data_IF_015088897187
#
_entry.id   IF_015088897187
#
_cell.length_a   1.000
_cell.length_b   1.000
_cell.length_c   1.000
_cell.angle_alpha   90.00
_cell.angle_beta   90.00
_cell.angle_gamma   90.00
#
_symmetry.space_group_name_H-M   'P 1'
#
loop_
_entity.id
_entity.type
_entity.pdbx_description
1 polymer ?
#
# COMPACT_ATOMS: atom_id res chain seq x y z
N UNK A 1 -14.63 -3.37 21.28
CA UNK A 1 -16.23 -3.99 20.14
C UNK A 1 -15.83 -4.63 18.79
N UNK A 2 -16.73 -5.13 17.61
CA UNK A 2 -16.39 -5.81 16.79
C UNK A 2 -17.00 -4.27 15.74
N UNK A 3 -16.00 -4.10 14.78
CA UNK A 3 -16.49 -3.12 13.74
C UNK A 3 -16.13 -3.81 12.64
N UNK A 4 -16.72 -3.06 11.08
CA UNK A 4 -16.50 -3.60 10.21
C UNK A 4 -15.40 -2.59 9.29
N UNK A 5 -14.40 -3.00 8.74
CA UNK A 5 -13.07 -2.03 7.94
C UNK A 5 -13.33 -2.28 6.94
N UNK A 6 -12.65 -1.53 5.65
CA UNK A 6 -11.94 -1.88 4.31
C UNK A 6 -13.40 -2.55 3.78
N UNK A 7 -14.21 -1.51 3.79
CA UNK A 7 -15.77 -2.52 2.97
C UNK A 7 -15.17 -1.56 1.51
N UNK A 8 -15.75 -2.34 0.71
CA UNK A 8 -15.70 -2.29 -1.06
C UNK A 8 -16.51 -1.60 -1.47
N UNK A 9 -16.60 -0.78 -2.17
CA UNK A 9 -17.32 0.15 -2.60
C UNK A 9 -19.11 -0.50 -3.27
N UNK A 10 -18.55 -1.94 -3.95
CA UNK A 10 -19.76 -2.61 -4.19
C UNK A 10 -19.58 -4.01 -3.34
N UNK A 11 -20.98 -4.40 -3.31
CA UNK A 11 -20.66 -5.58 -2.34
C UNK A 11 -21.03 -6.59 -3.32
N UNK A 12 -19.60 -7.63 -3.07
CA UNK A 12 -20.19 -8.76 -3.86
C UNK A 12 -20.63 -10.43 -3.11
N UNK A 13 -20.17 -11.23 -3.77
CA UNK A 13 -21.12 -12.20 -3.68
C UNK A 13 -20.42 -12.81 -2.05
N UNK A 14 -21.21 -13.16 -0.86
CA UNK A 14 -20.79 -13.47 0.36
C UNK A 14 -19.45 -14.52 0.32
N UNK A 15 -19.46 -15.42 -0.67
CA UNK A 15 -18.64 -16.50 -0.49
C UNK A 15 -17.54 -16.13 -1.09
N UNK A 16 -17.12 -15.30 -1.79
CA UNK A 16 -16.30 -14.74 -2.21
C UNK A 16 -15.29 -13.97 -0.92
N UNK A 17 -15.83 -13.49 -0.02
CA UNK A 17 -15.62 -13.37 1.94
C UNK A 17 -14.40 -11.76 1.16
N UNK A 18 -14.81 -11.48 0.00
CA UNK A 18 -13.92 -9.67 0.28
C UNK A 18 -15.22 -8.47 0.81
N UNK A 19 -16.24 -8.38 1.48
CA UNK A 19 -17.24 -7.93 1.46
C UNK A 19 -16.71 -6.94 2.75
N UNK A 20 -15.51 -6.98 3.20
CA UNK A 20 -15.28 -6.06 4.50
C UNK A 20 -14.49 -6.75 5.44
N UNK A 21 -13.72 -6.66 6.22
CA UNK A 21 -13.59 -7.83 7.00
C UNK A 21 -13.93 -7.02 8.81
N UNK A 22 -14.00 -7.93 9.55
CA UNK A 22 -14.58 -7.75 10.79
C UNK A 22 -12.94 -8.01 11.60
N UNK A 23 -13.21 -6.87 12.68
CA UNK A 23 -12.02 -6.85 13.48
C UNK A 23 -12.70 -6.53 15.11
N UNK A 24 -12.45 -6.76 16.05
CA UNK A 24 -11.79 -6.50 17.69
C UNK A 24 -11.46 -5.09 17.28
N UNK A 25 -12.16 -4.16 18.11
CA UNK A 25 -10.96 -2.54 18.03
C UNK A 25 -11.87 -2.08 19.59
N UNK A 26 -10.89 -1.66 20.40
CA UNK A 26 -10.72 -1.05 21.50
C UNK A 26 -11.30 0.76 20.94
N UNK A 27 -11.74 1.34 22.33
CA UNK A 27 -11.28 2.48 22.36
C UNK A 27 -10.23 3.47 22.71
N UNK A 28 -9.91 4.03 21.87
CA UNK A 28 -8.36 4.43 22.05
C UNK A 28 -8.10 5.89 22.50
N UNK A 29 -6.80 6.37 22.50
CA UNK A 29 -6.51 7.62 22.84
C UNK A 29 -6.21 8.39 21.44
N UNK A 30 -6.47 9.43 21.58
CA UNK A 30 -6.38 10.42 20.32
C UNK A 30 -5.33 11.65 20.85
N UNK A 31 -4.79 10.90 19.50
CA UNK A 31 -3.08 12.09 19.83
C UNK A 31 -3.78 12.72 19.05
N UNK A 32 -2.64 14.30 18.99
CA UNK A 32 -2.58 15.44 18.45
C UNK A 32 -2.72 15.13 17.02
N UNK A 33 -3.53 16.06 16.37
CA UNK A 33 -3.39 16.14 15.23
C UNK A 33 -2.18 16.83 14.33
N UNK A 34 -1.82 16.18 13.64
CA UNK A 34 -0.55 17.05 12.42
C UNK A 34 -1.02 17.26 11.09
N UNK A 35 -0.84 18.38 11.45
CA UNK A 35 -1.30 19.34 9.98
C UNK A 35 -0.23 19.71 9.67
N UNK A 36 -0.05 19.37 8.14
CA UNK A 36 1.00 19.39 7.75
C UNK A 36 1.08 20.36 6.37
N UNK A 37 2.28 21.55 5.74
CA UNK A 37 2.48 22.28 4.51
C UNK A 37 3.37 22.57 4.80
N UNK A 38 4.08 23.01 2.88
CA UNK A 38 4.78 23.49 3.04
C UNK A 38 5.07 25.18 3.66
N UNK A 39 6.60 25.82 4.10
CA UNK A 39 6.70 27.12 4.40
C UNK A 39 5.63 28.04 3.27
N UNK A 40 4.64 29.32 3.67
CA UNK A 40 4.40 30.22 2.48
C UNK A 40 5.54 30.41 1.48
N UNK A 41 6.76 30.58 1.62
CA UNK A 41 8.10 31.01 0.46
C UNK A 41 8.50 29.82 -0.18
N UNK A 42 7.58 28.84 -0.07
CA UNK A 42 8.30 27.53 -0.60
C UNK A 42 7.14 27.02 -1.67
N UNK A 43 7.65 26.47 -2.78
CA UNK A 43 6.41 25.86 -3.68
C UNK A 43 7.23 24.07 -4.07
N UNK A 44 8.08 23.85 -3.48
CA UNK A 44 8.75 22.50 -2.88
C UNK A 44 9.02 22.23 -1.82
N UNK A 45 9.35 21.00 -1.28
CA UNK A 45 10.18 20.34 -0.07
C UNK A 45 9.45 18.53 0.44
N UNK A 46 10.36 18.82 1.31
CA UNK A 46 10.37 17.23 1.79
C UNK A 46 9.31 17.14 3.63
N UNK A 47 8.30 16.97 3.81
CA UNK A 47 7.45 16.74 4.90
C UNK A 47 8.16 14.72 5.30
N UNK A 48 8.12 14.98 6.86
CA UNK A 48 8.11 13.56 7.54
C UNK A 48 7.21 13.50 8.46
N UNK A 49 6.20 12.42 8.76
CA UNK A 49 5.88 11.84 9.75
C UNK A 49 6.15 11.06 10.42
N UNK A 50 6.23 10.70 11.83
CA UNK A 50 6.34 9.51 12.28
C UNK A 50 5.32 8.86 12.98
N UNK A 51 4.55 7.91 13.24
CA UNK A 51 3.30 8.05 13.84
C UNK A 51 3.20 6.55 14.49
N UNK A 52 3.29 6.56 16.09
CA UNK A 52 3.64 5.19 16.76
C UNK A 52 2.37 5.49 17.64
N UNK A 53 1.77 4.22 18.51
CA UNK A 53 0.99 4.15 19.25
C UNK A 53 1.15 4.76 20.45
N UNK A 54 0.47 5.00 21.90
CA UNK A 54 0.21 5.60 22.58
C UNK A 54 -0.43 4.79 23.52
N UNK A 55 -0.23 3.74 23.80
CA UNK A 55 -1.17 2.68 24.81
C UNK A 55 -1.83 1.64 23.70
N UNK A 56 -2.82 0.64 23.96
CA UNK A 56 -3.33 -0.25 23.88
C UNK A 56 -4.13 0.02 22.49
N UNK A 57 -4.92 1.13 22.17
CA UNK A 57 -5.53 1.45 21.19
C UNK A 57 -5.06 3.02 21.28
N UNK A 58 -4.24 3.35 19.80
CA UNK A 58 -4.64 5.15 19.50
C UNK A 58 -4.98 5.42 18.77
N UNK A 59 -5.60 6.42 18.12
CA UNK A 59 -6.00 7.33 16.84
C UNK A 59 -4.56 8.44 16.69
N UNK A 60 -4.26 8.62 15.44
CA UNK A 60 -3.59 9.87 14.95
C UNK A 60 -4.41 10.26 13.57
N UNK A 61 -4.28 11.86 13.81
CA UNK A 61 -5.14 12.38 12.31
C UNK A 61 -4.04 13.28 11.55
N UNK A 62 -3.55 12.94 10.30
CA UNK A 62 -2.96 13.29 9.56
C UNK A 62 -3.21 14.24 8.49
N UNK A 63 -3.03 15.85 8.43
CA UNK A 63 -4.06 16.41 7.34
C UNK A 63 -2.71 17.07 6.31
N UNK A 64 -2.61 16.69 5.09
CA UNK A 64 -1.52 17.38 4.38
C UNK A 64 -2.82 18.36 3.52
N UNK A 65 -2.87 20.45 3.86
CA UNK A 65 -3.13 20.82 3.11
C UNK A 65 -1.86 21.80 1.95
N UNK A 66 -2.41 21.63 0.72
CA UNK A 66 -1.31 22.01 -0.37
C UNK A 66 -1.87 23.42 -0.58
N UNK A 67 -0.40 23.85 -1.64
CA UNK A 67 -1.64 25.17 -2.38
C UNK A 67 -1.49 24.70 -3.86
N UNK A 68 -1.73 25.48 -5.15
CA UNK A 68 -1.90 25.43 -6.50
C UNK A 68 -0.26 25.34 -6.56
N UNK A 69 0.20 24.49 -7.55
CA UNK A 69 1.45 24.25 -8.14
C UNK A 69 2.83 23.87 -7.28
N UNK A 70 2.14 23.19 -5.93
CA UNK A 70 2.99 22.72 -4.90
C UNK A 70 3.87 21.46 -5.19
N UNK A 71 5.17 21.00 -5.56
CA UNK A 71 5.51 19.87 -5.02
C UNK A 71 6.05 19.58 -4.05
N UNK A 72 5.94 18.32 -3.60
CA UNK A 72 5.68 17.84 -1.77
C UNK A 72 6.08 16.06 -1.64
N UNK A 73 6.75 15.69 -0.95
CA UNK A 73 7.37 14.54 -0.72
C UNK A 73 6.71 14.68 0.51
N UNK A 74 5.63 13.53 0.58
CA UNK A 74 5.36 13.37 2.22
C UNK A 74 6.18 11.69 2.67
N UNK A 75 7.04 11.83 3.70
CA UNK A 75 7.84 10.25 4.25
C UNK A 75 6.69 10.06 5.49
N UNK A 76 5.59 8.96 5.40
CA UNK A 76 4.82 8.54 6.44
C UNK A 76 5.67 7.08 7.21
N UNK A 77 5.34 7.20 7.99
CA UNK A 77 6.16 5.81 8.71
C UNK A 77 5.44 5.77 9.90
N UNK A 78 4.79 4.24 9.86
CA UNK A 78 3.64 3.75 10.85
C UNK A 78 4.34 2.59 11.66
N UNK A 79 4.58 2.79 12.78
CA UNK A 79 5.30 1.69 13.62
C UNK A 79 4.92 1.51 15.30
N UNK A 80 4.84 0.40 15.81
CA UNK A 80 4.50 -0.01 16.68
C UNK A 80 3.92 -1.41 17.41
N UNK A 81 4.20 -1.95 18.31
CA UNK A 81 3.89 -3.41 19.02
C UNK A 81 2.23 -2.76 19.42
N UNK A 82 1.61 -2.01 19.38
CA UNK A 82 0.37 -1.77 20.16
C UNK A 82 -0.81 -1.16 18.63
N UNK A 83 -2.13 -1.49 18.97
CA UNK A 83 -3.42 -1.16 17.96
C UNK A 83 -3.10 0.61 17.77
N UNK A 84 -2.86 0.75 16.38
CA UNK A 84 -3.00 2.07 15.95
C UNK A 84 -3.95 2.16 14.54
N UNK A 85 -4.69 3.35 14.62
CA UNK A 85 -5.27 4.01 13.62
C UNK A 85 -4.37 5.31 13.26
N UNK A 86 -4.11 5.34 12.39
CA UNK A 86 -3.51 6.34 11.22
C UNK A 86 -4.64 7.01 10.61
N UNK A 87 -5.15 8.02 10.13
CA UNK A 87 -5.75 8.58 9.05
C UNK A 87 -5.18 9.80 8.46
N UNK A 88 -4.82 9.86 6.87
CA UNK A 88 -3.99 10.49 6.31
C UNK A 88 -5.15 11.71 5.52
N UNK A 89 -5.58 12.75 5.12
CA UNK A 89 -6.16 13.37 4.64
C UNK A 89 -5.40 14.16 3.71
N UNK A 90 -5.53 14.36 2.13
CA UNK A 90 -4.96 15.28 0.97
C UNK A 90 -5.90 15.97 0.52
N UNK A 91 -5.87 17.13 0.32
CA UNK A 91 -6.61 18.21 -0.33
C UNK A 91 -5.38 18.79 -1.13
N UNK A 92 -5.32 18.51 -2.50
CA UNK A 92 -4.15 18.46 -3.21
C UNK A 92 -4.96 19.65 -4.32
N UNK A 93 -4.41 20.52 -4.16
CA UNK A 93 -4.99 21.76 -5.20
C UNK A 93 -4.73 21.73 -6.63
N UNK A 94 -4.67 22.32 -7.25
CA UNK A 94 -5.05 22.41 -9.20
C UNK A 94 -3.36 22.57 -8.88
N UNK A 95 -2.54 21.83 -10.05
CA UNK A 95 -1.27 21.90 -10.60
C UNK A 95 -0.39 21.10 -9.66
N UNK A 96 -0.90 20.56 -8.37
CA UNK A 96 -0.03 19.99 -7.49
C UNK A 96 0.60 18.71 -7.29
N UNK A 97 1.91 18.41 -7.02
CA UNK A 97 2.55 17.41 -7.66
C UNK A 97 2.31 16.54 -5.78
N UNK A 98 2.11 15.86 -5.49
CA UNK A 98 2.47 14.97 -4.11
C UNK A 98 2.98 13.83 -4.25
N UNK A 99 4.10 13.46 -3.68
CA UNK A 99 4.52 11.85 -3.55
C UNK A 99 4.55 11.72 -1.93
N UNK A 100 3.63 10.36 -1.95
CA UNK A 100 3.30 9.68 -0.78
C UNK A 100 4.55 8.57 -0.51
N UNK A 101 5.29 8.57 0.78
CA UNK A 101 6.00 6.95 0.59
C UNK A 101 6.04 6.56 2.13
N UNK A 102 5.27 5.74 2.09
CA UNK A 102 4.70 5.22 3.02
C UNK A 102 5.56 3.87 3.67
N UNK A 103 5.83 3.43 5.34
CA UNK A 103 6.48 2.32 5.36
C UNK A 103 5.77 2.08 6.50
N UNK A 104 4.69 0.93 6.98
CA UNK A 104 4.01 0.73 7.94
C UNK A 104 4.94 -0.47 8.41
N UNK A 105 4.86 -0.82 9.75
CA UNK A 105 5.65 -1.95 10.49
C UNK A 105 5.03 -2.01 11.92
N UNK A 106 4.05 -3.02 11.77
CA UNK A 106 3.14 -3.35 12.92
C UNK A 106 3.93 -4.50 13.37
N UNK A 107 4.52 -4.34 14.71
CA UNK A 107 4.91 -5.45 15.65
C UNK A 107 3.97 -6.87 15.90
N UNK A 108 4.03 -7.93 16.76
CA UNK A 108 4.22 -9.26 16.82
C UNK A 108 2.98 -8.39 17.33
N UNK A 109 1.51 -8.96 16.47
CA UNK A 109 0.74 -9.41 17.61
C UNK A 109 -0.59 -7.82 17.59
N UNK A 110 0.12 -6.69 17.01
CA UNK A 110 -0.36 -5.65 16.99
C UNK A 110 -1.43 -5.33 15.58
N UNK A 111 -1.96 -4.65 15.31
CA UNK A 111 -3.38 -4.12 13.96
C UNK A 111 -3.02 -3.07 14.10
N UNK A 112 -2.03 -2.91 12.75
CA UNK A 112 -2.18 -1.10 11.73
C UNK A 112 -3.66 -1.48 11.22
N UNK A 113 -4.14 0.18 11.37
CA UNK A 113 -5.08 0.66 10.48
C UNK A 113 -4.84 1.72 9.94
N UNK A 114 -4.97 1.83 8.92
CA UNK A 114 -4.80 3.14 7.75
C UNK A 114 -5.63 3.41 6.96
N UNK A 115 -6.53 4.62 7.87
CA UNK A 115 -7.64 5.13 6.57
C UNK A 115 -7.11 6.81 5.64
N UNK A 116 -7.20 6.55 4.09
CA UNK A 116 -6.33 7.60 3.53
C UNK A 116 -7.55 8.13 2.75
N UNK A 117 -7.82 9.10 2.84
CA UNK A 117 -8.98 10.04 1.59
C UNK A 117 -8.21 11.35 1.36
N UNK A 118 -8.58 11.41 -0.41
CA UNK A 118 -7.59 12.03 -1.57
C UNK A 118 -9.31 12.65 -1.53
N UNK A 119 -8.23 13.96 -2.33
CA UNK A 119 -9.40 15.01 -3.26
C UNK A 119 -8.75 15.20 -3.96
N UNK A 120 -8.66 15.14 -5.31
CA UNK A 120 -7.35 15.77 -6.30
C UNK A 120 -8.38 16.84 -7.20
N UNK A 121 -7.54 17.99 -7.48
CA UNK A 121 -8.45 19.03 -8.03
C UNK A 121 -7.73 18.96 -9.50
N UNK A 122 -8.27 19.88 -10.58
CA UNK A 122 -7.39 20.27 -12.16
C UNK A 122 -5.90 19.88 -12.29
N UNK A 123 -5.43 18.73 -12.73
CA UNK A 123 -4.33 18.51 -13.33
C UNK A 123 -3.34 18.10 -11.94
N UNK A 124 -4.13 17.97 -10.49
CA UNK A 124 -3.19 17.29 -9.71
C UNK A 124 -3.02 16.25 -9.66
N UNK A 125 -1.38 15.70 -9.36
CA UNK A 125 -0.99 14.17 -9.55
C UNK A 125 -0.44 14.08 -7.94
N UNK A 126 -1.27 12.72 -7.55
CA UNK A 126 -1.03 11.93 -6.22
C UNK A 126 -0.29 10.88 -6.38
N UNK A 127 1.04 10.37 -5.80
CA UNK A 127 1.45 8.90 -5.51
C UNK A 127 2.14 8.53 -4.41
N UNK A 128 1.22 7.47 -4.45
CA UNK A 128 1.45 6.43 -2.85
C UNK A 128 2.58 5.31 -3.43
N UNK A 129 3.96 5.65 -2.40
CA UNK A 129 4.51 4.68 -2.85
C UNK A 129 4.70 3.87 -1.48
N UNK A 130 3.89 2.30 -1.47
CA UNK A 130 3.91 1.96 0.07
C UNK A 130 4.43 0.91 0.13
N UNK A 131 4.80 0.81 0.97
CA UNK A 131 6.20 -0.80 2.03
C UNK A 131 5.03 -1.30 3.19
N UNK A 132 4.55 -2.23 3.06
CA UNK A 132 3.97 -3.11 4.27
C UNK A 132 4.80 -4.13 4.64
N UNK A 133 5.62 -3.59 5.74
CA UNK A 133 6.46 -4.81 6.61
C UNK A 133 6.46 -4.63 8.08
N UNK A 134 6.29 -6.10 8.32
CA UNK A 134 5.78 -6.62 10.06
C UNK A 134 5.39 -7.73 10.02
N UNK A 135 5.52 -7.90 11.58
CA UNK A 135 5.21 -9.10 12.26
C UNK A 135 3.50 -8.74 12.97
N UNK A 136 2.55 -8.14 12.52
CA UNK A 136 1.48 -7.51 13.02
C UNK A 136 0.51 -7.47 11.30
N UNK A 137 -1.01 -7.36 11.76
CA UNK A 137 -1.59 -7.34 10.86
C UNK A 137 -1.95 -5.62 10.70
N UNK A 138 -2.55 -5.74 9.38
CA UNK A 138 -2.74 -4.51 8.32
C UNK A 138 -3.90 -4.44 7.54
N UNK A 139 -4.48 -3.42 8.18
CA UNK A 139 -5.78 -3.05 7.34
C UNK A 139 -5.50 -1.35 6.56
N UNK A 140 -6.05 -1.28 5.03
CA UNK A 140 -5.32 -0.07 4.48
C UNK A 140 -6.56 0.32 3.96
N UNK A 141 -7.45 1.10 4.09
CA UNK A 141 -8.59 1.65 3.14
C UNK A 141 -7.85 3.04 2.14
N UNK A 142 -8.10 3.04 1.48
CA UNK A 142 -7.66 4.31 0.66
C UNK A 142 -8.55 4.49 -0.43
N UNK A 143 -9.62 6.09 0.16
CA UNK A 143 -10.25 6.20 -1.33
C UNK A 143 -10.01 7.47 -1.68
N UNK A 144 -9.53 7.57 -2.90
CA UNK A 144 -9.33 8.69 -3.77
C UNK A 144 -10.14 9.15 -5.02
N UNK A 145 -10.76 10.78 -4.68
CA UNK A 145 -11.60 11.43 -5.50
C UNK A 145 -10.78 11.86 -6.64
N UNK A 146 -10.61 12.16 -8.06
CA UNK A 146 -10.63 12.42 -9.25
C UNK A 146 -11.51 13.37 -9.50
N UNK A 147 -11.30 14.83 -9.16
CA UNK A 147 -12.51 15.68 -8.99
C UNK A 147 -12.30 16.27 -10.39
N UNK A 148 -11.05 16.95 -10.50
CA UNK A 148 -10.51 17.80 -11.43
C UNK A 148 -10.01 17.14 -12.32
N UNK A 149 -10.01 18.13 -13.80
CA UNK A 149 -9.77 17.51 -14.86
C UNK A 149 -8.47 17.13 -15.08
N UNK A 150 -8.28 16.09 -15.80
CA UNK A 150 -6.43 15.54 -15.81
C UNK A 150 -5.73 15.60 -14.60
N UNK A 151 -6.36 15.33 -13.61
CA UNK A 151 -5.45 14.86 -12.39
C UNK A 151 -5.14 13.57 -12.43
N UNK A 152 -4.47 13.18 -11.68
CA UNK A 152 -4.10 11.63 -11.68
C UNK A 152 -3.81 11.06 -10.31
N UNK A 153 -3.64 9.82 -10.08
CA UNK A 153 -3.47 8.90 -9.02
C UNK A 153 -2.77 7.76 -9.06
N UNK A 154 -1.79 7.46 -8.58
CA UNK A 154 -0.66 6.41 -8.90
C UNK A 154 -0.69 5.80 -7.85
N UNK A 155 -0.58 4.64 -7.72
CA UNK A 155 -0.47 3.33 -6.48
C UNK A 155 0.42 2.42 -6.50
N UNK A 156 1.37 1.96 -6.31
CA UNK A 156 2.57 1.60 -6.01
C UNK A 156 2.64 0.57 -4.84
N UNK A 157 2.65 -0.20 -4.28
CA UNK A 157 2.36 -1.13 -3.13
C UNK A 157 3.00 -2.78 -3.20
N UNK A 158 4.00 -2.34 -2.27
CA UNK A 158 5.12 -3.77 -1.89
C UNK A 158 4.76 -3.94 -0.22
N UNK A 159 4.32 -6.03 0.00
CA UNK A 159 4.28 -6.03 0.78
C UNK A 159 4.93 -7.48 1.34
N UNK A 160 5.30 -7.19 2.16
CA UNK A 160 5.67 -9.17 2.99
C UNK A 160 4.83 -9.31 4.09
N UNK A 161 3.96 -10.56 3.97
CA UNK A 161 2.62 -11.07 5.04
C UNK A 161 3.80 -12.33 5.57
N UNK A 162 3.57 -12.87 6.71
CA UNK A 162 4.11 -13.73 7.12
C UNK A 162 3.64 -14.53 8.81
N UNK A 163 4.46 -15.99 8.71
CA UNK A 163 3.17 -16.59 9.99
C UNK A 163 1.91 -16.75 9.52
N UNK A 164 0.85 -15.74 10.71
CA UNK A 164 -0.61 -16.02 10.56
C UNK A 164 -1.74 -14.54 10.65
N UNK A 165 -0.83 -13.81 9.80
CA UNK A 165 -1.11 -12.83 9.91
C UNK A 165 -1.52 -12.10 9.10
N UNK A 166 -2.39 -10.88 8.85
CA UNK A 166 -3.20 -10.35 7.48
C UNK A 166 -2.52 -8.80 6.69
N UNK A 167 -2.59 -9.13 5.94
CA UNK A 167 -2.96 -7.92 4.92
C UNK A 167 -4.19 -8.00 4.46
N UNK A 168 -4.80 -7.09 4.67
CA UNK A 168 -6.46 -6.11 4.36
C UNK A 168 -6.08 -4.88 3.62
N UNK A 169 -6.15 -4.95 2.49
CA UNK A 169 -5.74 -3.73 1.48
C UNK A 169 -7.49 -3.52 0.34
N UNK A 170 -8.03 -2.20 0.96
CA UNK A 170 -9.06 -1.99 0.10
C UNK A 170 -8.85 -0.38 -0.98
N UNK A 171 -8.64 -0.12 -2.23
CA UNK A 171 -8.17 1.28 -2.15
C UNK A 171 -9.59 1.57 -3.72
N UNK A 172 -10.08 2.39 -3.56
CA UNK A 172 -11.05 3.07 -4.11
C UNK A 172 -10.39 4.33 -4.81
N UNK A 173 -10.60 4.76 -6.14
CA UNK A 173 -10.68 5.51 -7.13
C UNK A 173 -11.95 5.73 -7.58
N UNK A 174 -12.22 6.85 -7.76
CA UNK A 174 -13.56 7.47 -8.01
C UNK A 174 -12.98 8.45 -9.32
N UNK A 175 -13.44 8.46 -10.53
CA UNK A 175 -13.26 9.42 -11.53
C UNK A 175 -14.27 10.44 -11.87
N UNK A 176 -14.42 11.66 -11.58
CA UNK A 176 -15.71 12.28 -11.24
C UNK A 176 -14.88 13.71 -12.71
N UNK A 177 -13.83 13.68 -12.84
CA UNK A 177 -13.47 14.67 -13.98
C UNK A 177 -12.99 14.29 -15.32
N UNK A 178 -12.55 15.01 -16.06
CA UNK A 178 -12.28 14.51 -17.47
C UNK A 178 -10.59 14.09 -18.02
N UNK A 179 -10.71 13.32 -18.36
CA UNK A 179 -9.07 12.90 -18.82
C UNK A 179 -8.18 12.37 -17.43
N UNK A 180 -9.29 12.14 -16.12
CA UNK A 180 -8.35 11.89 -14.97
C UNK A 180 -7.04 10.46 -15.17
N UNK A 181 -7.01 9.89 -14.68
CA UNK A 181 -5.91 8.90 -14.73
C UNK A 181 -5.73 7.76 -13.30
N UNK A 182 -5.76 6.57 -13.06
CA UNK A 182 -5.36 5.92 -12.30
C UNK A 182 -4.79 4.91 -12.48
N UNK A 183 -3.75 4.59 -11.75
CA UNK A 183 -3.00 3.21 -11.91
C UNK A 183 -2.61 2.82 -10.66
N UNK A 184 -2.77 1.53 -10.24
CA UNK A 184 -2.57 0.73 -9.05
C UNK A 184 -2.05 -0.19 -9.22
N UNK A 185 -0.68 -0.53 -8.72
CA UNK A 185 0.33 -1.56 -8.94
C UNK A 185 0.70 -2.15 -7.73
N UNK A 186 0.17 -3.76 -7.65
CA UNK A 186 0.17 -3.85 -6.33
C UNK A 186 1.39 -5.49 -6.21
N UNK A 187 2.60 -5.65 -5.46
CA UNK A 187 3.43 -6.91 -5.52
C UNK A 187 3.82 -6.93 -4.45
N UNK A 188 3.98 -8.37 -4.16
CA UNK A 188 4.32 -8.65 -2.75
C UNK A 188 4.43 -10.52 -2.45
N UNK A 189 4.78 -11.03 -0.97
CA UNK A 189 4.63 -12.17 -0.87
C UNK A 189 4.40 -12.32 0.17
N UNK A 190 3.53 -13.63 0.46
CA UNK A 190 2.75 -14.86 1.48
C UNK A 190 3.49 -15.88 1.66
N UNK A 191 4.16 -15.93 3.02
CA UNK A 191 4.54 -16.76 3.83
C UNK A 191 4.01 -17.64 4.56
N UNK A 192 4.24 -18.87 5.22
CA UNK A 192 3.55 -19.40 6.15
C UNK A 192 2.17 -19.70 5.87
N UNK A 193 1.81 -19.38 6.76
CA UNK A 193 -0.36 -19.04 6.61
C UNK A 193 -0.77 -17.95 6.56
N UNK A 194 0.06 -16.72 6.32
CA UNK A 194 -0.24 -15.78 6.15
C UNK A 194 -1.53 -15.37 4.89
N UNK A 195 -2.25 -14.39 5.34
CA UNK A 195 -3.91 -14.19 5.09
C UNK A 195 -3.56 -12.45 4.18
N UNK A 196 -4.04 -12.96 2.91
CA UNK A 196 -3.83 -11.50 2.01
C UNK A 196 -5.34 -11.84 1.20
N UNK A 197 -6.21 -9.84 1.73
CA UNK A 197 -7.07 -9.80 1.06
C UNK A 197 -6.68 -8.72 -0.09
N UNK A 198 -7.37 -8.35 -1.01
CA UNK A 198 -7.17 -7.18 -1.99
C UNK A 198 -8.00 -6.51 -2.89
N UNK A 199 -8.71 -5.34 -2.43
CA UNK A 199 -9.84 -4.92 -3.45
C UNK A 199 -9.65 -3.71 -3.90
N UNK A 200 -8.95 -3.84 -5.28
CA UNK A 200 -9.05 -2.71 -5.97
C UNK A 200 -10.34 -2.05 -6.94
N UNK A 201 -10.59 -0.73 -6.64
CA UNK A 201 -12.02 -0.29 -7.28
C UNK A 201 -11.72 0.88 -8.10
N UNK A 202 -12.15 1.21 -9.48
CA UNK A 202 -11.80 2.08 -10.17
C UNK A 202 -13.06 2.23 -10.22
N UNK A 203 -13.59 3.82 -10.13
CA UNK A 203 -15.22 3.71 -10.61
C UNK A 203 -15.29 4.92 -11.40
N UNK A 204 -16.16 4.69 -12.71
CA UNK A 204 -16.14 5.46 -13.57
C UNK A 204 -17.19 6.68 -13.48
N UNK A 205 -17.46 7.79 -12.67
CA UNK A 205 -18.69 8.22 -12.60
C UNK A 205 -19.12 8.38 -14.26
N UNK A 206 -20.34 8.94 -14.16
CA UNK A 206 -20.92 9.82 -15.34
C UNK A 206 -20.50 11.09 -15.90
N UNK A 207 -19.99 11.29 -16.94
CA UNK A 207 -19.35 12.78 -17.33
C UNK A 207 -17.52 12.46 -17.01
N UNK A 208 -16.90 11.51 -16.82
CA UNK A 208 -15.70 11.04 -16.59
C UNK A 208 -14.83 11.07 -18.05
N UNK A 209 -15.27 11.57 -19.04
CA UNK A 209 -15.17 11.11 -20.68
C UNK A 209 -13.61 11.57 -20.94
N UNK A 210 -12.56 10.46 -21.33
CA UNK A 210 -11.39 10.62 -21.47
C UNK A 210 -10.68 9.98 -19.96
N UNK A 211 -11.15 9.18 -19.50
CA UNK A 211 -10.64 8.68 -18.10
C UNK A 211 -9.70 7.44 -18.54
N UNK A 212 -8.87 7.13 -17.58
CA UNK A 212 -8.20 5.99 -17.84
C UNK A 212 -7.42 5.23 -16.52
N UNK A 213 -7.59 3.70 -16.76
CA UNK A 213 -7.67 3.25 -15.06
C UNK A 213 -7.18 1.62 -15.47
N UNK A 214 -6.16 1.80 -14.53
CA UNK A 214 -4.97 0.24 -14.71
C UNK A 214 -5.41 -0.26 -13.18
N UNK A 215 -5.04 -1.49 -13.02
CA UNK A 215 -5.21 -2.20 -11.69
C UNK A 215 -4.44 -3.64 -12.52
N UNK A 216 -2.82 -3.46 -11.72
CA UNK A 216 -2.02 -4.89 -11.72
C UNK A 216 -2.09 -5.60 -10.23
N UNK A 217 -1.90 -6.72 -10.16
CA UNK A 217 -1.11 -7.39 -8.92
C UNK A 217 -0.32 -8.48 -9.64
N UNK A 218 0.49 -8.40 -8.67
CA UNK A 218 1.51 -9.86 -8.77
C UNK A 218 1.69 -10.02 -7.52
N UNK A 219 1.64 -11.41 -7.30
CA UNK A 219 1.34 -12.01 -5.50
C UNK A 219 2.51 -13.27 -5.83
N UNK A 220 3.01 -13.31 -4.96
CA UNK A 220 4.21 -14.96 -5.02
C UNK A 220 3.53 -15.72 -3.51
N UNK A 221 2.97 -16.83 -3.50
CA UNK A 221 3.05 -17.53 -2.71
C UNK A 221 4.25 -18.69 -2.13
N UNK A 222 4.79 -18.38 -1.35
CA UNK A 222 5.86 -19.27 -0.47
C UNK A 222 5.43 -19.99 0.54
N UNK A 223 4.62 -20.50 0.79
CA UNK A 223 4.14 -21.21 2.02
C UNK A 223 2.63 -22.52 1.65
N UNK A 224 2.73 -22.91 2.27
CA UNK A 224 1.64 -23.86 1.81
C UNK A 224 0.53 -23.88 2.67
N UNK A 225 0.12 -22.62 3.87
CA UNK A 225 -0.75 -22.23 4.44
C UNK A 225 -1.63 -21.22 3.59
N UNK A 226 -0.78 -20.46 2.88
CA UNK A 226 -1.35 -19.13 2.59
C UNK A 226 -2.12 -18.96 1.79
N UNK A 227 -3.16 -17.92 2.27
CA UNK A 227 -3.78 -17.70 1.39
C UNK A 227 -4.02 -16.00 0.66
N UNK A 228 -4.50 -16.04 -0.47
CA UNK A 228 -4.62 -14.95 -1.06
C UNK A 228 -6.03 -14.79 -1.64
N UNK A 229 -6.69 -13.50 -1.36
CA UNK A 229 -7.61 -13.23 -1.93
C UNK A 229 -7.42 -11.85 -2.79
N UNK A 230 -7.80 -11.59 -3.99
CA UNK A 230 -7.61 -10.57 -4.74
C UNK A 230 -8.98 -10.44 -5.75
N UNK A 231 -9.69 -8.68 -5.55
CA UNK A 231 -11.12 -8.80 -6.40
C UNK A 231 -10.56 -7.65 -7.10
N UNK A 232 -10.21 -7.20 -8.27
CA UNK A 232 -10.68 -5.70 -9.08
C UNK A 232 -12.02 -5.73 -9.27
N UNK A 233 -12.14 -4.65 -9.34
CA UNK A 233 -13.92 -4.19 -9.57
C UNK A 233 -13.46 -2.91 -10.65
N UNK A 234 -14.32 -2.76 -11.60
CA UNK A 234 -14.63 -1.76 -12.20
C UNK A 234 -15.75 -1.75 -12.24
N UNK A 235 -16.52 -0.34 -11.84
CA UNK A 235 -17.59 0.16 -11.86
C UNK A 235 -17.61 1.30 -12.87
N UNK A 236 -18.30 1.37 -14.27
CA UNK A 236 -18.21 2.22 -15.35
C UNK A 236 -19.64 2.87 -15.64
N UNK A 237 -19.89 4.26 -15.12
CA UNK A 237 -21.36 4.59 -15.59
C UNK A 237 -20.96 5.51 -16.89
N UNK A 238 -19.56 5.91 -17.49
CA UNK A 238 -19.30 6.44 -19.08
C UNK A 238 -18.65 5.86 -19.74
N UNK A 239 -19.30 6.20 -21.33
CA UNK A 239 -18.85 5.14 -22.49
C UNK A 239 -17.18 5.63 -22.80
N UNK A 240 -16.77 6.61 -22.66
CA UNK A 240 -15.57 7.22 -22.94
C UNK A 240 -14.88 7.21 -22.19
N UNK A 241 -14.33 5.58 -21.23
CA UNK A 241 -13.33 5.78 -20.69
C UNK A 241 -12.27 4.28 -21.03
N UNK A 242 -11.65 3.67 -20.71
CA UNK A 242 -10.77 2.56 -20.77
C UNK A 242 -10.40 2.12 -19.51
N UNK A 243 -11.10 1.03 -18.97
CA UNK A 243 -10.04 0.37 -17.61
C UNK A 243 -9.95 -0.93 -17.89
N UNK A 244 -9.08 -0.96 -16.88
CA UNK A 244 -8.13 -2.88 -17.39
C UNK A 244 -7.75 -3.38 -16.05
N UNK A 245 -7.71 -4.76 -15.61
CA UNK A 245 -7.01 -5.20 -14.37
C UNK A 245 -6.34 -5.98 -15.06
N UNK A 246 -5.14 -6.65 -13.41
CA UNK A 246 -4.53 -7.85 -14.12
C UNK A 246 -4.60 -8.85 -13.06
N UNK A 247 -4.06 -9.91 -12.93
CA UNK A 247 -3.81 -10.48 -11.62
C UNK A 247 -2.70 -11.23 -11.92
N UNK A 248 -1.65 -11.77 -11.11
CA UNK A 248 -0.76 -12.91 -11.20
C UNK A 248 -0.36 -13.42 -10.31
N UNK A 249 -0.80 -14.86 -9.72
CA UNK A 249 -0.48 -15.56 -8.58
C UNK A 249 0.35 -16.71 -9.25
N UNK A 250 1.94 -16.53 -8.62
CA UNK A 250 2.59 -17.74 -8.62
C UNK A 250 3.03 -17.97 -7.42
N UNK A 251 3.76 -19.47 -7.78
CA UNK A 251 4.53 -20.19 -7.14
C UNK A 251 6.06 -20.32 -7.37
N UNK A 252 7.09 -21.01 -6.64
CA UNK A 252 8.45 -21.14 -7.31
C UNK A 252 8.31 -22.08 -8.20
N UNK A 253 8.26 -22.32 -9.42
CA UNK A 253 8.08 -23.45 -9.76
C UNK A 253 9.40 -24.21 -9.85
N UNK A 254 8.81 -25.60 -9.80
CA UNK A 254 10.35 -26.70 -10.07
C UNK A 254 11.36 -25.98 -10.86
N UNK A 255 11.29 -25.77 -12.51
CA UNK A 255 12.52 -25.10 -12.90
C UNK A 255 13.10 -24.09 -12.37
N UNK A 256 12.46 -23.17 -11.96
CA UNK A 256 13.41 -22.02 -11.05
C UNK A 256 13.93 -22.39 -9.73
N UNK A 257 13.69 -23.60 -8.89
CA UNK A 257 13.89 -23.97 -7.91
C UNK A 257 14.76 -25.18 -8.23
N UNK A 258 14.77 -25.73 -9.05
CA UNK A 258 16.26 -26.64 -9.89
C UNK A 258 17.26 -25.61 -10.03
N UNK A 259 16.83 -24.43 -10.86
CA UNK A 259 18.24 -24.06 -11.06
C UNK A 259 19.10 -22.97 -10.22
N UNK A 260 17.75 -22.88 -8.56
CA UNK A 260 18.89 -22.33 -7.86
C UNK A 260 18.91 -22.84 -6.81
N UNK A 261 18.51 -24.61 -6.79
CA UNK A 261 19.73 -25.31 -6.28
C UNK A 261 20.70 -26.00 -6.51
N UNK A 262 20.92 -26.04 -8.49
CA UNK A 262 21.92 -26.32 -8.82
C UNK A 262 23.17 -25.28 -8.56
N UNK A 263 23.11 -23.94 -8.06
CA UNK A 263 23.89 -22.89 -7.41
C UNK A 263 24.19 -23.14 -6.16
N UNK A 264 23.55 -24.02 -5.53
CA UNK A 264 24.13 -24.06 -3.50
C UNK A 264 22.80 -23.14 -3.25
N UNK A 265 22.36 -22.67 -3.85
CA UNK A 265 21.12 -21.81 -3.11
C UNK A 265 20.00 -22.55 -2.50
N UNK A 266 19.53 -22.99 -1.46
CA UNK A 266 18.48 -23.97 -0.86
C UNK A 266 17.19 -23.04 -1.38
N UNK A 267 15.60 -23.94 -1.19
CA UNK A 267 14.74 -23.05 -1.50
C UNK A 267 14.51 -22.43 -0.76
N UNK A 268 14.45 -22.61 0.68
CA UNK A 268 14.15 -21.01 1.47
C UNK A 268 15.17 -19.72 1.61
N UNK A 269 16.11 -20.38 0.74
CA UNK A 269 17.41 -19.09 0.51
C UNK A 269 16.67 -18.32 -1.12
N UNK A 270 15.98 -19.26 -1.68
CA UNK A 270 15.48 -18.76 -3.27
C UNK A 270 14.32 -17.83 -2.83
N UNK A 271 13.43 -18.90 -2.22
CA UNK A 271 12.32 -17.79 -1.36
C UNK A 271 12.28 -16.55 -0.88
N UNK A 272 13.51 -16.43 -0.09
CA UNK A 272 13.34 -15.16 0.83
C UNK A 272 14.05 -14.43 -0.58
N UNK A 273 15.00 -14.44 -1.22
CA UNK A 273 15.32 -13.65 -2.36
C UNK A 273 14.44 -12.99 -3.08
N UNK A 274 13.75 -14.34 -3.71
CA UNK A 274 12.12 -13.77 -4.67
C UNK A 274 11.46 -12.66 -3.49
N UNK A 275 10.80 -12.43 -2.48
CA UNK A 275 10.14 -12.04 -1.18
C UNK A 275 10.82 -10.57 -1.68
N UNK A 276 12.12 -10.77 -1.27
CA UNK A 276 13.13 -9.47 -1.07
C UNK A 276 12.69 -8.90 -2.17
N UNK A 277 13.02 -9.69 -3.62
CA UNK A 277 13.38 -8.90 -4.84
C UNK A 277 11.71 -8.02 -5.06
N UNK A 278 10.61 -8.56 -5.00
CA UNK A 278 9.56 -7.59 -4.76
C UNK A 278 9.10 -6.05 -4.12
N UNK A 279 9.53 -6.62 -3.04
CA UNK A 279 9.77 -5.11 -2.07
C UNK A 279 10.77 -4.14 -2.48
N UNK A 280 11.88 -4.72 -2.98
CA UNK A 280 12.78 -3.41 -3.58
C UNK A 280 12.69 -3.00 -4.71
N UNK A 281 11.98 -3.48 -5.38
CA UNK A 281 11.56 -3.16 -6.58
C UNK A 281 10.54 -2.20 -6.45
N UNK A 282 9.54 -2.02 -5.79
CA UNK A 282 8.17 -0.81 -4.97
C UNK A 282 9.46 -0.18 -4.48
N UNK A 283 10.71 -0.19 -3.36
CA UNK A 283 10.96 1.27 -2.38
C UNK A 283 11.93 1.51 -3.92
N UNK A 284 12.13 1.08 -4.69
CA UNK A 284 13.50 2.13 -5.94
C UNK A 284 12.22 2.64 -6.72
N UNK A 285 11.00 2.45 -6.58
CA UNK A 285 10.41 3.36 -7.60
C UNK A 285 10.26 4.87 -6.91
N UNK A 286 10.45 5.04 -5.55
CA UNK A 286 10.88 6.12 -4.73
C UNK A 286 11.68 6.94 -5.21
N UNK A 287 12.64 6.87 -5.66
CA UNK A 287 14.02 7.21 -5.68
C UNK A 287 14.68 8.48 -4.68
N UNK A 288 14.15 7.79 -3.78
CA UNK A 288 14.54 8.60 -2.21
C UNK A 288 15.26 7.56 -1.27
N UNK A 289 16.67 7.91 -1.39
CA UNK A 289 17.46 6.96 -0.19
C UNK A 289 16.95 6.83 0.74
N UNK A 290 16.53 7.53 1.93
CA UNK A 290 16.13 8.09 2.89
C UNK A 290 14.99 6.63 3.25
N UNK A 291 13.74 6.67 2.38
CA UNK A 291 12.88 5.71 2.23
C UNK A 291 13.58 4.39 1.84
N UNK A 292 13.96 4.30 1.08
CA UNK A 292 14.62 3.10 0.15
C UNK A 292 15.28 2.30 1.25
N UNK A 293 16.48 2.82 2.04
CA UNK A 293 17.15 2.93 3.27
C UNK A 293 16.40 1.97 4.45
N UNK A 294 15.49 2.55 4.89
CA UNK A 294 14.43 2.26 5.76
C UNK A 294 13.70 1.33 5.48
N UNK A 295 13.34 0.75 3.97
CA UNK A 295 12.55 -0.21 3.79
C UNK A 295 13.38 -1.58 3.53
N UNK A 296 15.02 -0.88 3.32
CA UNK A 296 16.01 -2.49 3.43
C UNK A 296 16.06 -2.74 4.49
N UNK A 297 16.45 -1.69 5.92
CA UNK A 297 16.60 -2.22 6.74
C UNK A 297 15.47 -3.23 7.79
N UNK A 298 14.41 -2.60 7.28
CA UNK A 298 13.49 -3.10 8.31
C UNK A 298 12.96 -4.94 7.20
N UNK A 299 13.38 -4.48 6.20
CA UNK A 299 13.31 -6.12 5.67
C UNK A 299 14.69 -6.94 5.79
N UNK A 300 15.64 -6.36 6.10
CA UNK A 300 17.02 -7.20 6.64
C UNK A 300 16.55 -7.76 8.43
N UNK A 301 15.34 -6.75 9.05
CA UNK A 301 15.28 -7.52 10.46
C UNK A 301 14.42 -8.17 10.35
N UNK A 302 13.54 -8.38 8.99
CA UNK A 302 12.18 -9.57 9.02
C UNK A 302 13.20 -10.84 8.34
N UNK A 303 13.98 -10.87 7.35
CA UNK A 303 14.10 -11.89 6.91
C UNK A 303 15.63 -12.39 6.95
N UNK A 304 16.13 -11.59 7.85
CA UNK A 304 17.39 -12.00 8.75
C UNK A 304 18.53 -11.28 7.62
N UNK A 305 19.17 -10.53 8.15
CA UNK A 305 20.66 -10.16 7.50
C UNK A 305 21.33 -11.53 6.91
N UNK A 306 21.61 -10.88 5.78
CA UNK A 306 22.33 -11.85 4.72
C UNK A 306 23.89 -12.11 5.72
N UNK A 307 23.90 -13.57 6.30
CA UNK A 307 25.30 -14.11 6.60
C UNK A 307 26.11 -13.75 5.19
N UNK A 308 26.74 -13.08 5.08
CA UNK A 308 28.06 -12.86 4.29
C UNK A 308 28.57 -14.53 4.34
N UNK A 309 28.32 -15.38 3.52
CA UNK A 309 28.56 -16.76 2.63
C UNK A 309 30.16 -16.50 2.49
N UNK A 310 30.73 -16.19 3.73
CA UNK A 310 32.53 -16.92 3.30
C UNK A 310 33.03 -17.18 2.15
N UNK A 311 33.19 -16.69 1.02
CA UNK A 311 34.18 -17.63 0.12
C UNK A 311 34.95 -18.01 0.67
N UNK A 312 35.19 -19.30 1.27
CA UNK A 312 36.18 -19.79 1.15
C UNK A 312 37.31 -20.25 0.18
N UNK A 313 37.90 -19.67 0.62
CA UNK A 313 39.17 -19.71 -0.45
C UNK A 313 39.60 -20.95 -0.33
N UNK A 314 39.53 -22.06 -1.34
CA UNK A 314 40.26 -23.52 -1.53
C UNK A 314 40.49 -23.18 -3.12
#
# INVERSE_FOLDING_TARGET
MNITVNRPASRTWNFLGVNGARIEWGEGAQLPESRLSLPADKSEGRLSVISSPAGEYSEKRIVLDTRPGEDITLFETVRGDENFLTRLEINAESDTRVRVLQLFMPGSGATVRHESELSLGDGAEVSFITATLGDGDIYADTHCELVGDGSSFLSDIGYLCRGENRININLTVEHTGKNTECRIDASGALTDSAKKNFCGTIDFKKGCSGSHGAENETVLLLGDGAENKTLPVILCAEENVEGTHGATVGELDEPTLFYFESRGISREEAERMMARAAIVRVASLSRDEEYSGAVLSALDTLLGSREDGGVADA
#
